data_IF_492107252585
#
_entry.id   IF_492107252585
#
_cell.length_a   1.000
_cell.length_b   1.000
_cell.length_c   1.000
_cell.angle_alpha   90.00
_cell.angle_beta   90.00
_cell.angle_gamma   90.00
#
_symmetry.space_group_name_H-M   'P 1'
#
loop_
_entity.id
_entity.type
_entity.pdbx_description
1 polymer ?
#
# COMPACT_ATOMS: atom_id res chain seq x y z
N UNK A 1 15.33 1.53 5.33
CA UNK A 1 15.84 1.81 4.01
C UNK A 1 14.84 2.18 3.11
N UNK A 2 13.62 2.40 3.02
CA UNK A 2 12.68 3.05 2.60
C UNK A 2 12.47 4.74 2.88
N UNK A 3 11.88 4.79 4.16
CA UNK A 3 11.97 6.28 4.62
C UNK A 3 12.95 7.13 4.69
N UNK A 4 14.66 6.35 5.41
CA UNK A 4 15.88 6.85 5.05
C UNK A 4 16.04 6.98 3.38
N UNK A 5 15.63 6.43 2.53
CA UNK A 5 15.86 7.34 1.25
C UNK A 5 15.07 8.62 1.12
N UNK A 6 13.38 8.29 1.96
CA UNK A 6 12.51 9.94 1.47
C UNK A 6 13.45 11.00 2.20
N UNK A 7 13.58 10.75 3.54
CA UNK A 7 14.81 11.88 4.07
C UNK A 7 15.65 12.60 3.54
N UNK A 8 16.22 11.63 2.41
CA UNK A 8 17.48 12.46 2.27
C UNK A 8 17.29 12.66 0.71
N UNK A 9 16.13 12.61 -0.17
CA UNK A 9 15.73 13.00 -0.97
C UNK A 9 15.09 14.57 -0.49
N UNK A 10 14.39 14.65 0.44
CA UNK A 10 13.26 15.59 0.85
C UNK A 10 15.15 16.97 1.01
N UNK A 11 15.67 16.05 2.15
CA UNK A 11 17.02 17.16 2.47
C UNK A 11 17.41 17.84 1.27
N UNK A 12 18.30 17.09 0.07
CA UNK A 12 18.39 17.47 -0.93
C UNK A 12 17.39 18.91 -1.56
N UNK A 13 16.46 18.25 -2.02
CA UNK A 13 15.11 19.05 -2.64
C UNK A 13 14.66 20.49 -2.12
N UNK A 14 14.92 19.92 -0.60
CA UNK A 14 14.28 21.34 -0.10
C UNK A 14 15.33 21.86 0.71
N UNK A 15 16.59 21.67 0.81
CA UNK A 15 17.77 21.99 2.02
C UNK A 15 17.34 21.94 3.15
N UNK A 16 16.16 21.31 3.83
CA UNK A 16 16.21 21.37 5.33
C UNK A 16 16.33 20.08 5.56
N UNK A 17 16.78 20.14 6.98
CA UNK A 17 16.82 18.59 7.70
C UNK A 17 15.35 18.51 8.28
N UNK A 18 14.70 17.41 7.31
CA UNK A 18 13.03 17.36 8.16
C UNK A 18 13.20 15.50 9.05
N UNK A 19 13.07 16.17 10.29
CA UNK A 19 12.97 14.81 10.81
C UNK A 19 12.04 13.75 9.99
N UNK A 20 12.33 12.39 10.51
CA UNK A 20 11.24 11.29 9.99
C UNK A 20 10.07 11.11 10.83
N UNK A 21 9.67 11.79 11.94
CA UNK A 21 8.93 12.01 13.19
C UNK A 21 8.05 10.84 13.29
N UNK A 22 8.51 9.29 13.67
CA UNK A 22 8.00 8.35 13.31
C UNK A 22 6.97 7.94 12.16
N UNK A 23 7.27 8.17 11.23
CA UNK A 23 7.17 7.98 9.60
C UNK A 23 7.15 6.63 9.44
N UNK A 24 6.24 5.86 9.13
CA UNK A 24 5.44 4.54 8.87
C UNK A 24 5.55 4.27 7.19
N UNK A 25 6.21 3.27 7.08
CA UNK A 25 5.50 2.96 5.33
C UNK A 25 5.17 1.36 5.36
N UNK A 26 4.22 0.78 5.64
CA UNK A 26 3.90 -0.06 6.14
C UNK A 26 3.04 -0.64 4.90
N UNK A 27 3.04 -2.44 4.17
CA UNK A 27 2.38 -2.91 3.11
C UNK A 27 0.51 -2.53 3.45
N UNK A 28 0.17 -2.29 2.76
CA UNK A 28 -1.33 -3.17 2.34
C UNK A 28 -1.83 -3.87 1.62
N UNK A 29 -1.92 -4.82 1.94
CA UNK A 29 -2.56 -6.30 1.19
C UNK A 29 -1.48 -6.44 0.57
N UNK A 30 0.48 -6.11 0.46
CA UNK A 30 1.05 -6.73 -0.69
C UNK A 30 1.52 -7.70 -0.07
N UNK A 31 1.94 -9.14 -0.86
CA UNK A 31 2.01 -10.58 -0.57
C UNK A 31 3.45 -10.92 -1.78
N UNK A 32 3.37 -12.29 -1.60
CA UNK A 32 4.44 -12.84 -2.80
C UNK A 32 4.06 -12.51 -3.85
N UNK A 33 2.97 -12.73 -3.82
CA UNK A 33 2.41 -12.41 -5.78
C UNK A 33 2.41 -10.83 -6.23
N UNK A 34 2.86 -10.30 -5.55
CA UNK A 34 3.72 -8.61 -5.73
C UNK A 34 4.79 -8.55 -6.21
N UNK A 35 5.67 -9.37 -5.88
CA UNK A 35 6.61 -9.42 -6.29
C UNK A 35 7.10 -9.36 -7.43
N UNK A 36 7.68 -8.81 -8.16
CA UNK A 36 8.03 -8.52 -9.64
C UNK A 36 9.52 -8.53 -9.85
N UNK A 37 10.32 -9.83 -10.38
CA UNK A 37 11.40 -9.70 -10.64
C UNK A 37 11.70 -9.32 -12.11
N UNK A 38 12.85 -8.58 -12.34
CA UNK A 38 13.09 -7.56 -13.48
C UNK A 38 14.41 -7.70 -14.06
N UNK A 39 14.92 -8.19 -15.43
CA UNK A 39 16.14 -7.77 -15.63
C UNK A 39 16.02 -6.63 -16.19
N UNK A 40 17.34 -5.92 -16.24
CA UNK A 40 17.66 -4.69 -16.32
C UNK A 40 19.20 -4.43 -17.05
N UNK A 41 19.62 -4.13 -18.06
CA UNK A 41 21.06 -3.88 -18.17
C UNK A 41 21.66 -4.96 -17.77
N UNK A 42 21.48 -6.37 -17.91
CA UNK A 42 22.07 -7.59 -17.30
C UNK A 42 22.08 -7.81 -16.03
N UNK A 43 21.55 -7.00 -15.01
CA UNK A 43 20.89 -6.77 -13.43
C UNK A 43 19.84 -7.33 -13.17
N UNK A 44 19.71 -8.29 -12.46
CA UNK A 44 18.45 -8.92 -11.45
C UNK A 44 17.93 -7.94 -10.54
N UNK A 45 16.46 -7.60 -11.09
CA UNK A 45 16.54 -6.20 -9.80
C UNK A 45 14.96 -7.10 -9.63
N UNK A 46 14.10 -7.21 -7.86
CA UNK A 46 13.76 -7.66 -7.31
C UNK A 46 12.72 -6.22 -6.92
N UNK A 47 11.58 -5.87 -7.42
CA UNK A 47 10.81 -4.95 -6.92
C UNK A 47 9.42 -5.55 -6.41
N UNK A 48 8.48 -4.42 -5.58
CA UNK A 48 6.92 -4.75 -5.44
C UNK A 48 6.14 -4.02 -5.58
N UNK A 49 4.91 -4.20 -6.14
CA UNK A 49 3.97 -3.94 -6.45
C UNK A 49 3.26 -3.73 -5.48
N UNK A 50 2.17 -2.69 -5.04
CA UNK A 50 1.08 -2.63 -4.05
C UNK A 50 0.96 -1.19 -3.63
N UNK A 51 -0.01 -1.10 -2.76
CA UNK A 51 -0.53 -0.74 -1.67
C UNK A 51 0.20 -0.48 -0.89
N UNK A 52 0.23 0.82 -0.12
CA UNK A 52 1.02 0.39 0.67
C UNK A 52 0.54 2.43 1.50
N UNK A 53 0.68 1.94 2.80
CA UNK A 53 0.38 3.41 3.84
C UNK A 53 1.37 4.08 4.29
N UNK A 54 1.43 5.44 3.66
CA UNK A 54 2.54 6.09 4.37
C UNK A 54 2.28 7.44 5.04
N UNK A 55 2.77 7.32 6.69
CA UNK A 55 2.61 8.36 7.44
C UNK A 55 4.23 9.13 7.48
N UNK A 56 3.87 10.24 7.38
CA UNK A 56 4.94 11.01 7.46
C UNK A 56 5.28 12.69 7.65
N UNK A 57 5.72 13.34 7.59
CA UNK A 57 5.42 14.74 7.55
C UNK A 57 5.23 15.10 5.99
N UNK A 58 4.65 16.39 5.68
CA UNK A 58 3.74 16.62 4.42
C UNK A 58 4.96 16.74 3.39
N UNK A 59 5.91 17.04 3.18
CA UNK A 59 6.97 16.96 2.26
C UNK A 59 7.60 15.61 1.85
N UNK A 60 7.60 14.78 2.72
CA UNK A 60 7.63 13.43 2.27
C UNK A 60 6.73 12.76 1.37
N UNK A 61 5.56 13.33 1.69
CA UNK A 61 4.27 13.12 0.25
C UNK A 61 4.57 13.89 -0.89
N UNK A 62 5.17 14.75 -0.66
CA UNK A 62 5.43 15.39 -1.98
C UNK A 62 6.43 14.54 -2.76
N UNK A 63 7.80 14.71 -1.63
CA UNK A 63 8.79 13.88 -2.89
C UNK A 63 8.30 12.58 -3.15
N UNK A 64 7.36 11.62 -2.40
CA UNK A 64 6.96 10.15 -3.25
C UNK A 64 6.47 10.74 -4.87
N UNK A 65 5.36 11.51 -4.54
CA UNK A 65 4.59 11.56 -5.67
C UNK A 65 5.74 12.15 -6.89
N UNK A 66 6.48 13.33 -6.45
CA UNK A 66 7.47 13.90 -7.72
C UNK A 66 8.74 12.83 -8.20
N UNK A 67 9.45 12.44 -6.95
CA UNK A 67 10.39 11.56 -7.13
C UNK A 67 10.48 9.72 -7.21
N UNK A 68 9.10 9.74 -6.58
CA UNK A 68 9.04 8.44 -6.37
C UNK A 68 9.32 7.81 -5.36
N UNK A 69 9.56 6.22 -4.75
CA UNK A 69 9.92 5.69 -3.60
C UNK A 69 11.06 4.92 -3.71
N UNK A 70 12.10 4.75 -2.85
CA UNK A 70 13.38 3.86 -3.31
C UNK A 70 14.33 4.89 -4.32
N UNK A 71 15.69 3.96 -4.44
CA UNK A 71 16.60 4.25 -5.12
C UNK A 71 17.05 4.07 -6.66
N UNK A 72 16.01 3.87 -7.23
CA UNK A 72 16.01 2.98 -8.92
C UNK A 72 15.36 4.09 -9.65
N UNK A 73 14.46 5.49 -9.13
CA UNK A 73 13.69 6.10 -9.65
C UNK A 73 13.68 6.08 -11.47
N UNK A 74 15.06 6.94 -11.87
CA UNK A 74 15.63 7.30 -13.03
C UNK A 74 15.71 5.99 -14.44
N UNK A 75 15.01 4.18 -13.76
CA UNK A 75 15.22 3.31 -14.25
C UNK A 75 13.77 3.00 -14.36
N UNK A 76 12.87 3.67 -13.65
CA UNK A 76 11.63 3.62 -14.08
C UNK A 76 10.35 2.55 -12.69
N UNK A 77 11.69 2.82 -11.79
CA UNK A 77 10.87 1.77 -10.76
C UNK A 77 10.43 3.37 -9.88
N UNK A 78 9.60 2.42 -8.53
CA UNK A 78 8.79 3.01 -7.68
C UNK A 78 7.99 4.64 -7.42
N UNK A 79 7.84 4.66 -9.46
CA UNK A 79 6.51 5.57 -8.81
C UNK A 79 5.09 5.32 -8.56
N UNK A 80 4.60 6.34 -7.93
CA UNK A 80 3.32 6.25 -6.93
C UNK A 80 2.46 7.56 -7.38
N UNK A 81 1.25 6.72 -7.05
CA UNK A 81 -0.62 7.80 -7.26
C UNK A 81 -1.01 7.51 -5.66
N UNK A 82 -1.36 8.30 -5.40
CA UNK A 82 -2.65 8.64 -4.57
C UNK A 82 -3.64 7.84 -4.54
N UNK A 83 -4.17 6.72 -3.96
CA UNK A 83 -5.13 6.29 -3.53
C UNK A 83 -6.28 6.67 -3.27
N UNK A 84 -7.52 7.43 -4.25
CA UNK A 84 -8.26 7.99 -3.15
C UNK A 84 -9.35 6.64 -2.88
N UNK A 85 -10.08 6.65 -1.53
CA UNK A 85 -11.05 5.94 -1.10
C UNK A 85 -10.30 4.23 -0.94
N UNK A 86 -9.29 3.93 0.20
CA UNK A 86 -9.64 2.41 1.33
C UNK A 86 -10.83 2.11 1.95
N UNK A 87 -11.88 3.39 2.10
CA UNK A 87 -12.33 3.12 2.93
C UNK A 87 -14.16 2.32 2.12
N UNK A 88 -14.19 2.87 0.80
CA UNK A 88 -15.41 2.01 0.23
C UNK A 88 -15.22 0.73 0.00
N UNK A 89 -14.14 0.04 -0.12
CA UNK A 89 -13.42 -1.56 -0.33
C UNK A 89 -13.51 -2.26 0.97
N UNK A 90 -13.42 -1.36 2.04
CA UNK A 90 -13.75 -1.95 3.25
C UNK A 90 -15.28 -2.39 3.62
N UNK A 91 -16.34 -1.46 3.40
CA UNK A 91 -17.67 -1.34 3.46
C UNK A 91 -18.14 -2.17 2.29
N UNK A 92 -17.94 -2.22 0.80
CA UNK A 92 -18.42 -3.06 0.26
C UNK A 92 -17.94 -4.66 0.43
N UNK A 93 -16.95 -4.90 0.96
CA UNK A 93 -16.79 -6.16 0.94
C UNK A 93 -17.10 -6.71 2.58
N UNK A 94 -17.13 -5.88 3.69
CA UNK A 94 -18.48 -6.33 4.75
C UNK A 94 -19.60 -6.56 4.58
N UNK A 95 -20.47 -5.53 3.48
CA UNK A 95 -21.49 -6.19 2.78
C UNK A 95 -22.13 -7.87 2.10
N UNK A 96 -20.66 -7.66 1.53
CA UNK A 96 -20.63 -8.92 0.37
C UNK A 96 -20.72 -10.29 1.68
N UNK A 97 -20.13 -10.18 2.33
CA UNK A 97 -20.04 -11.69 3.52
C UNK A 97 -20.97 -11.57 3.85
N UNK A 98 -21.97 -10.93 4.36
CA UNK A 98 -23.47 -11.12 4.99
C UNK A 98 -24.42 -11.60 4.27
N UNK A 99 -24.21 -11.51 3.09
CA UNK A 99 -25.46 -11.98 2.15
C UNK A 99 -25.07 -13.69 1.68
N UNK A 100 -24.38 -13.97 2.32
CA UNK A 100 -24.09 -15.61 2.11
C UNK A 100 -24.20 -16.40 3.15
N UNK A 101 -24.80 -16.25 4.60
CA UNK A 101 -25.08 -16.56 5.78
C UNK A 101 -26.54 -17.20 6.29
N UNK A 102 -27.27 -16.90 5.15
CA UNK A 102 -28.30 -17.01 5.39
C UNK A 102 -29.70 -18.17 4.70
N UNK A 103 -28.89 -19.44 3.87
CA UNK A 103 -29.77 -20.42 3.35
C UNK A 103 -29.29 -21.39 4.12
N UNK A 104 -29.74 -21.83 5.15
CA UNK A 104 -29.98 -22.92 6.11
C UNK A 104 -30.73 -23.24 7.57
N UNK A 105 -31.90 -23.23 7.35
CA UNK A 105 -32.66 -23.52 8.41
C UNK A 105 -34.63 -23.15 8.45
N UNK A 106 -35.31 -23.97 8.15
CA UNK A 106 -36.72 -24.23 7.99
C UNK A 106 -37.00 -25.45 7.76
N UNK A 107 -37.07 -26.50 8.89
CA UNK A 107 -38.13 -27.11 9.20
C UNK A 107 -37.51 -27.74 10.60
N UNK A 108 -38.65 -28.32 11.63
CA UNK A 108 -40.58 -27.74 11.53
C UNK A 108 -41.28 -28.59 12.63
N UNK A 109 -41.59 -27.24 14.10
CA UNK A 109 -42.23 -28.05 14.94
C UNK A 109 -43.12 -28.07 14.71
N UNK A 110 -43.08 -29.60 14.62
CA UNK A 110 -44.72 -30.98 14.87
C UNK A 110 -44.49 -31.46 15.86
N UNK A 111 -45.96 -31.93 16.88
CA UNK A 111 -45.88 -32.12 18.23
C UNK A 111 -46.80 -31.63 19.55
N UNK A 112 -47.94 -31.55 18.92
CA UNK A 112 -49.04 -31.65 19.92
C UNK A 112 -49.45 -32.74 20.76
N UNK A 113 -49.52 -32.77 22.01
CA UNK A 113 -49.72 -33.75 22.65
C UNK A 113 -48.83 -33.93 23.24
#
# INVERSE_FOLDING_TARGET
MVLSNFRRKVRIWTGEEIPEDGALFPPYRVGSRNLHVVLYKGTVMKGWIGSYHLRAPQPYFRMALDAGIGSKNSQGFGCVELRRDIRQEENMNASSVQRSGEHGGSLAESGKK
#
